data_IF_590128197742
#
_entry.id   IF_590128197742
#
_cell.length_a   1.000
_cell.length_b   1.000
_cell.length_c   1.000
_cell.angle_alpha   90.00
_cell.angle_beta   90.00
_cell.angle_gamma   90.00
#
_symmetry.space_group_name_H-M   'P 1'
#
loop_
_entity.id
_entity.type
_entity.pdbx_description
1 polymer ?
#
# COMPACT_ATOMS: atom_id res chain seq x y z
N UNK A 1 4.26 -9.27 -23.26
CA UNK A 1 4.85 -9.14 -23.12
C UNK A 1 4.71 -7.84 -22.71
N UNK A 2 5.11 -6.96 -21.15
CA UNK A 2 4.83 -5.53 -20.65
C UNK A 2 4.87 -4.45 -21.01
N UNK A 3 6.28 -4.51 -22.12
CA UNK A 3 6.35 -3.09 -23.05
C UNK A 3 5.54 -2.65 -23.60
N UNK A 4 5.16 -3.98 -24.62
CA UNK A 4 3.82 -4.15 -25.67
C UNK A 4 2.73 -3.58 -25.41
N UNK A 5 2.22 -4.07 -24.35
CA UNK A 5 0.98 -3.34 -23.57
C UNK A 5 1.22 -2.47 -23.63
N UNK A 6 2.11 -1.58 -22.98
CA UNK A 6 2.44 -0.14 -22.31
C UNK A 6 2.27 0.90 -23.87
N UNK A 7 2.84 -0.01 -24.72
CA UNK A 7 3.19 0.86 -26.29
C UNK A 7 1.84 0.75 -26.58
N UNK A 8 0.80 -0.26 -26.56
CA UNK A 8 -0.71 -0.26 -27.24
C UNK A 8 -1.52 0.35 -26.35
N UNK A 9 -1.31 0.71 -25.58
CA UNK A 9 -2.18 1.71 -24.79
C UNK A 9 -2.64 3.06 -24.52
N UNK A 10 -0.57 3.24 -25.12
CA UNK A 10 -0.31 4.97 -25.97
C UNK A 10 -0.53 5.86 -24.05
N UNK A 11 -0.20 5.14 -23.23
CA UNK A 11 -0.53 6.20 -21.49
C UNK A 11 0.45 7.34 -21.49
N UNK A 12 0.33 8.65 -21.00
CA UNK A 12 0.17 9.81 -20.94
C UNK A 12 1.49 9.47 -19.50
N UNK A 13 1.14 8.64 -18.83
CA UNK A 13 2.31 8.43 -17.72
C UNK A 13 2.46 7.11 -17.21
N UNK A 14 3.80 6.61 -17.32
CA UNK A 14 3.92 5.11 -16.69
C UNK A 14 3.84 5.55 -15.17
N UNK A 15 3.18 5.03 -14.22
CA UNK A 15 3.36 4.72 -12.91
C UNK A 15 3.42 3.32 -12.10
N UNK A 16 4.54 3.19 -11.46
CA UNK A 16 5.00 2.15 -10.84
C UNK A 16 4.17 2.36 -9.39
N UNK A 17 3.59 1.47 -9.16
CA UNK A 17 3.32 1.54 -7.52
C UNK A 17 4.34 0.40 -7.10
N UNK A 18 4.88 0.77 -6.13
CA UNK A 18 5.79 -0.40 -5.30
C UNK A 18 5.81 -0.77 -4.23
N UNK A 19 4.70 -1.65 -3.61
CA UNK A 19 4.52 -2.16 -2.35
C UNK A 19 5.01 -3.37 -2.55
N UNK A 20 5.41 -3.88 -1.01
CA UNK A 20 5.73 -5.01 -0.19
C UNK A 20 4.19 -5.69 -0.13
N UNK A 21 4.36 -6.91 0.72
CA UNK A 21 3.71 -7.51 1.52
C UNK A 21 3.78 -6.70 2.85
N UNK A 22 4.29 -5.60 3.32
CA UNK A 22 4.60 -4.79 4.35
C UNK A 22 5.59 -3.93 3.94
N UNK A 23 5.81 -2.93 4.64
CA UNK A 23 5.77 -1.49 4.26
C UNK A 23 7.60 -1.93 4.13
N UNK A 24 8.13 -2.65 4.92
CA UNK A 24 9.88 -2.64 4.92
C UNK A 24 10.26 -3.51 3.40
N UNK A 25 9.24 -4.70 2.55
CA UNK A 25 9.40 -5.39 1.22
C UNK A 25 9.33 -4.35 -0.09
N UNK A 26 8.80 -3.18 -0.06
CA UNK A 26 8.86 -2.05 -0.85
C UNK A 26 10.15 -2.42 -1.50
N UNK A 27 11.35 -2.37 -0.75
CA UNK A 27 12.63 -2.53 -1.31
C UNK A 27 12.98 -3.77 -2.20
N UNK A 28 12.48 -5.22 -1.88
CA UNK A 28 12.75 -5.77 -2.78
C UNK A 28 11.87 -5.59 -3.99
N UNK A 29 10.66 -5.47 -4.20
CA UNK A 29 10.01 -5.20 -5.38
C UNK A 29 10.71 -3.99 -6.14
N UNK A 30 11.00 -3.20 -5.57
CA UNK A 30 12.08 -2.05 -6.46
C UNK A 30 12.94 -3.03 -7.37
N UNK A 31 13.50 -3.66 -7.80
CA UNK A 31 14.41 -4.46 -9.04
C UNK A 31 13.85 -4.73 -9.67
N UNK A 32 12.21 -5.14 -10.08
CA UNK A 32 11.31 -5.41 -10.90
C UNK A 32 10.84 -4.40 -11.72
N UNK A 33 10.72 -3.11 -10.70
CA UNK A 33 10.15 -1.95 -11.11
C UNK A 33 11.26 -1.18 -11.93
N UNK A 34 12.61 -1.31 -11.59
CA UNK A 34 13.67 -0.69 -12.11
C UNK A 34 13.50 -1.20 -13.47
N UNK A 35 13.50 -2.43 -13.36
CA UNK A 35 14.03 -3.08 -14.63
C UNK A 35 12.96 -3.35 -15.68
N UNK A 36 11.55 -3.00 -15.66
CA UNK A 36 10.71 -3.01 -16.49
C UNK A 36 10.85 -1.35 -17.12
N UNK A 37 11.15 -0.24 -15.67
CA UNK A 37 11.28 0.86 -16.58
C UNK A 37 12.53 0.90 -17.27
N UNK A 38 14.01 0.66 -17.21
CA UNK A 38 14.46 0.51 -18.16
C UNK A 38 14.17 -0.26 -19.54
N UNK A 39 13.65 -1.19 -19.36
CA UNK A 39 12.82 -1.87 -20.44
C UNK A 39 12.28 -1.06 -21.39
N UNK A 40 11.35 -0.08 -21.07
CA UNK A 40 10.58 0.66 -21.79
C UNK A 40 11.52 2.27 -22.09
N UNK A 41 12.33 2.24 -21.22
CA UNK A 41 13.27 3.49 -22.01
C UNK A 41 13.75 2.86 -23.10
N UNK A 42 14.44 1.62 -22.96
CA UNK A 42 15.25 1.07 -24.18
C UNK A 42 14.41 0.71 -25.11
N UNK A 43 13.05 0.60 -25.13
CA UNK A 43 12.31 -0.19 -26.39
C UNK A 43 12.05 1.58 -26.89
N UNK A 44 12.66 2.92 -26.84
CA UNK A 44 12.22 3.87 -27.18
C UNK A 44 10.59 4.85 -26.63
N UNK A 45 10.35 4.02 -25.74
CA UNK A 45 9.40 5.22 -25.60
C UNK A 45 9.95 6.23 -24.56
N UNK A 46 9.33 7.40 -24.70
CA UNK A 46 9.65 8.77 -24.42
C UNK A 46 8.49 9.14 -23.14
N UNK A 47 7.39 8.37 -23.04
CA UNK A 47 6.33 8.35 -21.66
C UNK A 47 7.17 9.22 -20.48
N UNK A 48 7.08 9.16 -19.48
CA UNK A 48 7.34 9.78 -18.48
C UNK A 48 7.47 8.56 -17.51
N UNK A 49 8.18 8.45 -16.51
CA UNK A 49 8.10 6.59 -15.84
C UNK A 49 7.86 7.45 -14.47
N UNK A 50 7.05 7.33 -13.32
CA UNK A 50 6.92 7.87 -12.10
C UNK A 50 7.04 6.66 -11.40
N UNK A 51 7.36 6.80 -10.05
CA UNK A 51 7.04 5.64 -9.27
C UNK A 51 6.78 6.27 -7.30
N UNK A 52 5.65 5.16 -7.14
CA UNK A 52 5.52 5.40 -5.71
C UNK A 52 5.56 4.18 -4.52
N UNK A 53 5.64 4.65 -3.94
CA UNK A 53 6.02 3.48 -2.32
C UNK A 53 7.07 3.65 -1.27
N UNK A 54 7.20 3.07 -0.27
CA UNK A 54 7.73 2.89 0.97
C UNK A 54 9.33 3.27 0.67
N UNK A 55 9.85 2.55 -0.26
CA UNK A 55 11.24 2.86 -0.77
C UNK A 55 11.26 3.96 -1.37
N UNK A 56 10.81 4.36 -2.37
CA UNK A 56 11.04 6.03 -2.73
C UNK A 56 10.39 6.68 -1.94
N UNK A 57 9.82 6.68 -1.17
CA UNK A 57 9.36 8.13 0.11
C UNK A 57 10.72 7.89 1.25
N UNK A 58 11.08 6.84 1.53
CA UNK A 58 12.34 6.78 2.39
C UNK A 58 13.48 7.04 1.42
N UNK A 59 13.92 7.08 0.65
CA UNK A 59 14.93 6.95 -0.04
C UNK A 59 14.86 8.07 -1.73
N UNK A 60 14.24 9.14 -1.74
CA UNK A 60 13.51 9.64 -3.00
C UNK A 60 14.98 10.23 -3.60
N UNK A 61 16.07 10.54 -2.85
CA UNK A 61 16.86 11.01 -3.25
C UNK A 61 17.79 10.38 -3.91
N UNK A 62 18.28 9.56 -3.65
CA UNK A 62 19.28 7.56 -3.82
C UNK A 62 18.43 7.56 -5.16
N UNK A 63 16.84 7.00 -4.84
CA UNK A 63 16.66 6.55 -6.14
C UNK A 63 16.55 7.43 -7.75
N UNK A 64 16.36 8.13 -7.37
CA UNK A 64 16.16 9.55 -8.94
C UNK A 64 18.14 9.88 -9.36
N UNK A 65 18.85 9.46 -8.02
CA UNK A 65 20.39 9.70 -8.75
C UNK A 65 20.66 8.23 -9.51
N UNK A 66 20.36 6.80 -9.16
CA UNK A 66 20.86 5.80 -9.34
C UNK A 66 19.75 5.15 -10.04
N UNK A 67 18.85 4.99 -10.53
CA UNK A 67 17.89 4.81 -11.37
C UNK A 67 17.43 5.83 -12.39
N UNK A 68 18.28 6.41 -13.42
CA UNK A 68 17.59 7.26 -14.42
C UNK A 68 16.67 6.80 -15.39
N UNK A 69 16.17 5.74 -15.88
CA UNK A 69 15.09 4.75 -15.62
C UNK A 69 13.46 5.69 -15.24
N UNK A 70 13.33 6.02 -13.94
CA UNK A 70 12.86 6.95 -13.18
C UNK A 70 12.62 7.93 -12.93
N UNK A 71 12.18 8.77 -13.67
CA UNK A 71 11.48 10.19 -14.13
C UNK A 71 10.97 11.10 -12.37
N UNK A 72 9.90 10.70 -12.14
CA UNK A 72 9.81 11.28 -10.90
C UNK A 72 9.43 10.46 -9.76
N UNK A 73 9.65 10.50 -8.33
CA UNK A 73 8.93 9.66 -7.43
C UNK A 73 7.97 10.46 -6.84
N UNK A 74 7.18 9.73 -6.16
CA UNK A 74 6.06 10.30 -5.62
C UNK A 74 6.80 10.52 -3.95
N UNK A 75 6.58 10.96 -3.10
CA UNK A 75 6.68 11.20 -1.72
C UNK A 75 4.94 11.02 -1.09
N UNK A 76 5.30 10.59 0.44
CA UNK A 76 3.79 10.19 1.19
C UNK A 76 3.12 9.26 -0.09
N UNK A 77 1.96 9.30 -0.44
CA UNK A 77 1.34 8.41 -1.06
C UNK A 77 0.65 8.78 -2.90
N UNK A 78 1.48 9.58 -3.06
CA UNK A 78 0.53 10.05 -3.99
C UNK A 78 -0.35 10.27 -4.79
N UNK A 79 -1.21 10.61 -4.20
CA UNK A 79 -2.70 10.97 -4.51
C UNK A 79 -2.67 12.09 -5.47
N UNK A 80 -2.54 13.03 -4.24
CA UNK A 80 -2.69 14.16 -4.82
C UNK A 80 -1.77 14.88 -5.76
N UNK A 81 -0.20 14.86 -5.41
CA UNK A 81 1.02 14.73 -6.46
C UNK A 81 0.60 14.14 -7.44
N UNK A 82 0.36 12.78 -7.73
CA UNK A 82 -0.22 12.07 -9.04
C UNK A 82 -1.37 13.12 -9.95
N UNK A 83 -2.37 13.23 -9.27
CA UNK A 83 -3.34 14.23 -10.34
C UNK A 83 -2.77 15.62 -10.22
N UNK A 84 -2.32 15.95 -9.58
CA UNK A 84 -1.42 17.46 -9.72
C UNK A 84 -0.28 17.05 -11.13
N UNK A 85 0.56 16.28 -11.04
CA UNK A 85 1.44 15.84 -11.92
C UNK A 85 0.51 15.54 -13.51
N UNK A 86 -0.57 15.29 -13.25
CA UNK A 86 -1.45 14.38 -14.98
C UNK A 86 -2.11 16.20 -15.15
N UNK A 87 -2.07 17.08 -14.50
CA UNK A 87 -2.82 18.37 -15.02
C UNK A 87 -1.93 18.80 -15.51
N UNK A 88 -0.52 18.78 -15.54
CA UNK A 88 0.76 19.94 -15.84
C UNK A 88 1.11 19.18 -17.06
N UNK A 89 2.09 19.86 -17.69
CA UNK A 89 2.54 19.55 -18.60
C UNK A 89 3.84 18.65 -18.45
N UNK A 90 3.39 16.99 -18.91
CA UNK A 90 4.47 15.94 -18.28
C UNK A 90 5.76 15.72 -19.72
N UNK A 91 5.58 16.62 -20.63
CA UNK A 91 6.88 16.55 -21.75
C UNK A 91 7.93 17.59 -20.70
N UNK A 92 7.57 18.76 -19.80
CA UNK A 92 8.31 19.28 -19.30
C UNK A 92 8.51 19.49 -17.87
N UNK A 93 9.96 19.30 -17.45
CA UNK A 93 10.15 19.02 -16.31
C UNK A 93 10.27 20.77 -15.23
N UNK A 94 10.40 21.51 -16.37
CA UNK A 94 10.47 23.20 -15.13
C UNK A 94 8.83 22.89 -14.92
N UNK A 95 7.50 22.58 -15.45
CA UNK A 95 6.96 22.82 -14.86
C UNK A 95 6.37 22.02 -13.65
N UNK A 96 7.19 21.14 -13.41
CA UNK A 96 6.91 20.51 -12.04
C UNK A 96 7.49 20.88 -10.75
N UNK A 97 8.26 22.39 -10.83
CA UNK A 97 8.51 22.82 -9.48
C UNK A 97 7.34 23.05 -8.28
N UNK A 98 6.47 23.52 -9.13
CA UNK A 98 5.17 23.67 -8.20
C UNK A 98 4.88 22.41 -7.64
N UNK A 99 4.56 21.54 -8.04
CA UNK A 99 3.94 20.29 -7.77
C UNK A 99 4.98 19.69 -6.37
N UNK A 100 3.47 20.00 -5.15
CA UNK A 100 4.13 19.35 -3.81
C UNK A 100 4.14 18.08 -4.08
N UNK A 101 5.18 17.22 -2.71
CA UNK A 101 5.34 15.56 -2.96
C UNK A 101 5.82 15.24 -4.04
N UNK A 102 6.57 15.62 -4.74
CA UNK A 102 7.48 14.68 -5.94
C UNK A 102 9.08 15.32 -5.56
N UNK A 103 9.58 14.06 -6.28
CA UNK A 103 10.46 14.64 -6.54
C UNK A 103 11.33 13.97 -7.93
N UNK A 104 11.98 14.81 -8.66
CA UNK A 104 12.46 14.33 -10.07
C UNK A 104 13.81 15.26 -10.35
N UNK A 105 14.66 15.13 -11.17
CA UNK A 105 15.66 15.47 -12.09
C UNK A 105 15.28 16.99 -12.98
N UNK A 106 16.00 17.57 -12.44
CA UNK A 106 16.56 18.97 -13.21
C UNK A 106 17.70 19.61 -13.56
N UNK A 107 18.22 20.04 -14.82
CA UNK A 107 19.44 20.21 -15.21
C UNK A 107 20.38 19.42 -14.33
N UNK A 108 20.34 17.51 -13.91
CA UNK A 108 21.03 16.89 -13.58
C UNK A 108 20.64 16.97 -12.18
N UNK A 109 20.50 17.89 -11.81
CA UNK A 109 20.24 18.01 -9.78
C UNK A 109 18.66 17.78 -9.66
N UNK A 110 19.28 16.39 -8.27
CA UNK A 110 17.57 15.84 -8.15
C UNK A 110 17.37 17.15 -6.85
N UNK A 111 15.61 17.37 -7.18
CA UNK A 111 14.76 18.24 -6.81
C UNK A 111 14.26 17.59 -5.89
N UNK A 112 13.30 17.50 -5.04
CA UNK A 112 12.48 17.57 -4.03
C UNK A 112 11.88 18.74 -3.65
N UNK A 113 10.22 18.66 -3.75
CA UNK A 113 9.23 19.74 -3.82
C UNK A 113 8.99 19.49 -2.53
N UNK A 114 8.09 20.79 -1.75
CA UNK A 114 7.41 20.47 -0.36
C UNK A 114 6.41 19.70 -0.54
N UNK A 115 6.25 19.17 0.54
CA UNK A 115 5.06 17.64 1.10
C UNK A 115 4.08 18.53 0.64
N UNK A 116 3.61 16.99 0.03
CA UNK A 116 1.81 17.79 -0.33
C UNK A 116 1.07 17.14 0.60
N UNK A 117 -0.03 17.29 1.55
CA UNK A 117 -0.95 16.80 2.22
C UNK A 117 -1.32 15.23 1.98
N UNK A 118 -1.08 14.41 2.88
CA UNK A 118 -2.01 13.59 3.13
C UNK A 118 -3.61 13.19 2.83
N UNK A 119 -4.16 12.22 2.35
CA UNK A 119 -5.54 12.01 2.23
C UNK A 119 -6.02 12.67 3.84
N UNK A 120 -7.08 13.41 4.16
CA UNK A 120 -7.58 13.44 5.10
C UNK A 120 -8.84 12.28 5.76
N UNK A 121 -9.04 12.42 6.86
CA UNK A 121 -9.90 11.31 7.86
C UNK A 121 -10.99 11.13 6.85
N UNK A 122 -11.62 12.71 6.44
CA UNK A 122 -12.83 12.68 5.82
C UNK A 122 -12.92 12.58 4.59
N UNK A 123 -11.87 12.61 3.71
CA UNK A 123 -12.06 12.40 2.58
C UNK A 123 -11.34 10.53 1.59
N UNK A 124 -10.98 10.11 3.12
CA UNK A 124 -10.63 8.93 2.78
C UNK A 124 -11.62 7.95 1.79
N UNK A 125 -12.81 8.07 1.66
CA UNK A 125 -14.09 7.29 0.74
C UNK A 125 -13.49 7.98 -0.46
N UNK A 126 -13.45 9.39 -0.88
CA UNK A 126 -14.05 9.85 -1.82
C UNK A 126 -12.42 9.94 -2.50
N UNK A 127 -11.69 10.22 -2.22
CA UNK A 127 -10.27 11.05 -2.58
C UNK A 127 -9.69 9.31 -2.78
N UNK A 128 -9.50 8.26 -2.34
CA UNK A 128 -9.34 7.26 -2.38
C UNK A 128 -10.31 6.16 -2.85
N UNK A 129 -10.93 6.34 -3.87
CA UNK A 129 -12.23 5.68 -4.33
C UNK A 129 -12.63 3.93 -4.04
N UNK A 130 -11.13 3.53 -4.33
CA UNK A 130 -11.24 1.88 -3.91
C UNK A 130 -10.20 1.53 -5.10
N UNK A 131 -10.51 0.01 -5.61
CA UNK A 131 -9.35 -0.44 -6.22
C UNK A 131 -10.15 -0.50 -7.35
N UNK A 132 -9.03 -0.73 -8.71
CA UNK A 132 -9.65 -0.97 -10.20
C UNK A 132 -9.95 -2.40 -10.51
N UNK A 133 -10.02 -3.42 -9.80
CA UNK A 133 -9.89 -4.71 -10.03
C UNK A 133 -10.84 -5.20 -11.69
N UNK A 134 -11.21 -4.09 -11.81
CA UNK A 134 -12.06 -4.42 -13.26
C UNK A 134 -10.67 -4.10 -14.23
N UNK A 135 -10.25 -3.89 -14.13
CA UNK A 135 -8.47 -3.16 -15.08
C UNK A 135 -8.34 -4.53 -15.05
N UNK A 136 -8.03 -5.15 -14.02
CA UNK A 136 -7.32 -6.34 -13.62
C UNK A 136 -7.48 -7.75 -14.79
N UNK A 137 -6.69 -8.32 -15.00
CA UNK A 137 -7.04 -9.73 -16.12
C UNK A 137 -7.67 -10.71 -15.11
N UNK A 138 -8.88 -10.42 -15.04
CA UNK A 138 -9.11 -11.50 -13.62
C UNK A 138 -10.08 -12.45 -14.03
N UNK A 139 -10.72 -12.35 -15.31
CA UNK A 139 -11.50 -13.43 -16.10
C UNK A 139 -10.68 -14.38 -16.92
N UNK A 140 -9.13 -13.81 -17.16
CA UNK A 140 -8.39 -14.17 -18.44
C UNK A 140 -7.35 -15.01 -17.07
N UNK A 141 -7.25 -14.78 -16.02
CA UNK A 141 -6.25 -15.38 -15.20
C UNK A 141 -6.67 -14.16 -14.01
N UNK A 142 -6.91 -15.47 -13.23
CA UNK A 142 -7.43 -15.53 -11.86
C UNK A 142 -6.61 -14.73 -10.69
N UNK A 143 -7.04 -13.87 -9.64
CA UNK A 143 -6.51 -13.09 -8.48
C UNK A 143 -5.70 -13.83 -8.09
N UNK A 144 -5.89 -15.55 -8.23
CA UNK A 144 -4.90 -16.59 -7.49
C UNK A 144 -3.46 -15.91 -7.96
N UNK A 145 -2.79 -15.71 -8.93
CA UNK A 145 -1.09 -15.22 -9.46
C UNK A 145 -0.93 -14.20 -8.21
N UNK A 146 -1.75 -13.62 -7.42
CA UNK A 146 -1.00 -12.76 -6.72
C UNK A 146 -0.91 -13.10 -5.10
N UNK A 147 -1.64 -13.98 -5.31
CA UNK A 147 -1.70 -14.74 -3.40
C UNK A 147 -0.46 -15.16 -2.83
N UNK A 148 -0.09 -14.83 -1.51
CA UNK A 148 0.75 -14.38 -0.28
C UNK A 148 0.05 -16.34 -0.14
N UNK A 149 1.15 -16.99 0.22
CA UNK A 149 0.97 -18.52 0.13
C UNK A 149 1.31 -19.22 1.54
N UNK A 150 0.98 -20.12 2.35
CA UNK A 150 1.90 -20.92 2.81
C UNK A 150 1.83 -20.36 4.14
N UNK A 151 1.00 -19.64 4.44
CA UNK A 151 0.60 -18.71 6.12
C UNK A 151 -0.69 -19.09 6.49
N UNK A 152 -1.99 -19.53 5.59
CA UNK A 152 -3.25 -19.81 5.55
C UNK A 152 -3.16 -20.89 6.12
N UNK A 153 -4.18 -21.23 6.87
CA UNK A 153 -5.03 -22.41 7.24
C UNK A 153 -5.36 -23.33 6.32
N UNK A 154 -5.36 -24.39 6.01
CA UNK A 154 -5.73 -25.22 5.18
C UNK A 154 -5.64 -24.97 3.94
N UNK A 155 -4.38 -24.14 3.77
CA UNK A 155 -3.55 -23.93 2.22
C UNK A 155 -3.64 -25.02 1.66
N UNK A 156 -4.03 -25.68 0.40
CA UNK A 156 -3.91 -26.62 0.00
C UNK A 156 -2.73 -25.62 -1.60
N UNK A 157 -1.73 -26.53 -1.96
CA UNK A 157 -0.65 -26.10 -2.93
C UNK A 157 -1.49 -26.98 -3.76
N UNK A 158 -2.78 -27.44 -4.33
CA UNK A 158 -3.20 -28.76 -5.28
C UNK A 158 -4.13 -27.72 -5.58
N UNK A 159 -4.49 -26.59 -5.42
CA UNK A 159 -5.85 -26.33 -5.24
C UNK A 159 -5.15 -24.21 -5.30
N UNK A 160 -5.69 -23.99 -6.23
CA UNK A 160 -5.57 -22.38 -6.87
C UNK A 160 -6.89 -21.51 -6.33
N UNK A 161 -6.49 -20.84 -5.27
CA UNK A 161 -7.13 -19.92 -4.20
C UNK A 161 -7.50 -18.90 -4.96
N UNK A 162 -8.58 -18.32 -5.53
CA UNK A 162 -7.99 -16.66 -5.88
C UNK A 162 -7.95 -15.73 -4.68
N UNK A 163 -7.18 -15.04 -4.58
CA UNK A 163 -7.00 -13.65 -3.50
C UNK A 163 -7.05 -12.56 -4.07
N UNK A 164 -7.09 -11.37 -2.62
CA UNK A 164 -6.98 -10.25 -3.04
C UNK A 164 -6.16 -9.58 -1.73
N UNK A 165 -5.73 -8.57 -1.59
CA UNK A 165 -5.38 -7.59 -0.52
C UNK A 165 -5.96 -6.35 -0.34
N UNK A 166 -6.52 -5.91 0.53
CA UNK A 166 -7.09 -4.49 0.87
C UNK A 166 -6.20 -3.61 2.00
N UNK A 167 -6.56 -2.58 1.95
CA UNK A 167 -6.31 -2.16 3.56
C UNK A 167 -7.56 -1.10 3.34
N UNK A 168 -8.23 -1.32 4.98
CA UNK A 168 -8.72 -0.86 5.60
C UNK A 168 -8.68 0.35 6.26
N UNK A 169 -7.32 0.23 6.75
CA UNK A 169 -6.48 1.76 7.43
C UNK A 169 -5.64 2.23 6.87
N UNK A 170 -5.09 3.32 6.83
CA UNK A 170 -3.74 3.63 6.76
C UNK A 170 -3.07 4.28 7.85
N UNK A 171 -1.73 3.65 8.03
CA UNK A 171 -0.80 4.76 8.97
C UNK A 171 -1.01 4.02 9.91
N UNK A 172 0.23 4.45 11.42
CA UNK A 172 0.10 3.51 12.66
C UNK A 172 0.35 4.52 13.91
N UNK A 173 -0.10 4.22 14.96
CA UNK A 173 -0.04 5.24 15.81
C UNK A 173 1.40 5.06 16.56
N UNK A 174 2.03 3.80 16.20
CA UNK A 174 3.27 3.53 17.05
C UNK A 174 4.42 4.20 16.72
N UNK A 175 5.34 4.25 17.30
CA UNK A 175 7.01 4.70 16.45
C UNK A 175 7.86 3.98 17.04
N UNK A 176 7.66 2.52 16.04
CA UNK A 176 8.66 1.41 16.66
C UNK A 176 9.91 1.94 15.15
N UNK A 177 11.08 1.76 15.89
CA UNK A 177 12.65 1.97 15.82
C UNK A 177 12.65 1.54 14.62
N UNK A 178 12.40 0.04 14.13
CA UNK A 178 12.59 -0.55 12.95
C UNK A 178 11.97 -0.32 12.04
N UNK A 179 10.91 0.55 12.19
CA UNK A 179 9.68 0.32 10.95
C UNK A 179 9.17 1.33 10.33
N UNK A 180 9.91 1.13 8.47
CA UNK A 180 9.77 1.72 7.75
C UNK A 180 8.13 3.08 7.33
N UNK A 181 7.02 2.62 8.12
CA UNK A 181 6.08 3.44 8.77
C UNK A 181 6.58 4.38 9.22
N UNK A 182 7.28 4.72 10.04
CA UNK A 182 7.58 5.52 10.91
C UNK A 182 9.15 6.40 10.15
N UNK A 183 9.00 6.32 9.04
CA UNK A 183 10.49 7.29 8.22
C UNK A 183 10.40 8.48 8.54
N UNK A 184 9.52 9.47 9.12
CA UNK A 184 9.98 10.20 9.85
C UNK A 184 11.08 10.21 10.69
N UNK A 185 11.36 9.05 11.52
CA UNK A 185 12.14 8.56 12.66
C UNK A 185 13.41 8.40 12.55
N UNK A 186 13.88 8.99 11.56
CA UNK A 186 15.19 9.35 10.89
C UNK A 186 15.81 9.89 11.87
N UNK A 187 17.43 9.19 12.31
CA UNK A 187 18.22 9.90 13.00
C UNK A 187 19.06 11.60 11.73
N UNK A 188 19.02 11.43 10.76
CA UNK A 188 19.25 12.11 9.63
C UNK A 188 18.56 13.35 9.34
N UNK A 189 18.97 14.50 9.39
CA UNK A 189 18.24 15.76 9.16
C UNK A 189 17.77 15.83 7.32
N UNK A 190 18.01 14.93 6.57
CA UNK A 190 17.52 15.12 5.05
C UNK A 190 16.18 15.18 4.92
N UNK A 191 16.03 16.40 4.00
CA UNK A 191 14.15 16.67 3.85
C UNK A 191 14.25 15.06 3.11
N UNK A 192 13.16 14.47 2.85
CA UNK A 192 12.37 13.41 2.29
C UNK A 192 10.97 13.70 1.76
N UNK A 193 10.81 14.83 1.45
CA UNK A 193 9.51 15.52 1.12
C UNK A 193 8.37 14.68 1.79
N UNK A 194 8.12 14.24 2.72
CA UNK A 194 6.74 13.89 3.67
C UNK A 194 6.33 14.62 4.68
N UNK A 195 4.99 14.38 4.90
CA UNK A 195 4.30 15.28 5.70
C UNK A 195 4.47 14.82 7.05
N UNK A 196 4.43 15.90 7.82
CA UNK A 196 4.73 15.16 9.36
C UNK A 196 3.75 14.18 9.98
N UNK A 197 2.38 14.84 9.39
CA UNK A 197 1.45 13.93 9.60
C UNK A 197 1.29 12.31 8.28
N UNK A 198 2.44 11.75 8.05
CA UNK A 198 2.14 10.59 7.57
C UNK A 198 1.75 9.62 7.81
N UNK A 199 2.24 9.21 8.83
CA UNK A 199 2.07 8.13 9.79
C UNK A 199 0.74 8.08 10.80
N UNK A 200 0.29 8.90 10.51
CA UNK A 200 -1.41 9.36 11.33
C UNK A 200 -2.16 8.07 10.64
N UNK A 201 -2.84 7.51 12.21
CA UNK A 201 -4.34 6.48 11.46
C UNK A 201 -5.27 7.20 10.31
N UNK A 202 -5.92 6.70 9.84
CA UNK A 202 -7.24 7.52 8.88
C UNK A 202 -7.71 5.54 8.58
N UNK A 203 -9.14 5.89 8.34
CA UNK A 203 -9.78 4.72 8.20
C UNK A 203 -10.99 4.77 7.19
N UNK A 204 -11.15 4.00 6.11
CA UNK A 204 -12.15 3.70 5.61
C UNK A 204 -13.57 3.89 6.33
N UNK A 205 -14.66 4.29 6.03
CA UNK A 205 -15.62 3.92 6.53
C UNK A 205 -16.31 2.41 6.01
N UNK A 206 -17.00 1.75 7.22
CA UNK A 206 -16.82 0.23 7.24
C UNK A 206 -17.98 0.05 6.03
N UNK A 207 -18.85 0.47 5.58
CA UNK A 207 -19.61 0.38 4.45
C UNK A 207 -19.07 0.69 3.19
N UNK A 208 -17.95 1.38 3.05
CA UNK A 208 -17.14 1.09 1.57
C UNK A 208 -16.22 -0.06 2.05
N UNK A 209 -15.35 -0.79 3.02
CA UNK A 209 -15.16 -1.73 3.25
C UNK A 209 -15.70 -2.98 2.49
N UNK A 210 -16.94 -3.02 3.23
CA UNK A 210 -17.47 -4.19 2.79
C UNK A 210 -18.54 -4.08 1.28
N UNK A 211 -18.23 -2.96 0.46
CA UNK A 211 -18.68 -2.72 -0.55
C UNK A 211 -17.62 -3.54 -1.76
N UNK A 212 -16.56 -2.98 -1.05
CA UNK A 212 -15.23 -3.39 -1.92
C UNK A 212 -14.76 -4.97 -1.48
N UNK A 213 -15.52 -5.46 -0.76
CA UNK A 213 -15.17 -6.96 -0.26
C UNK A 213 -16.30 -7.27 -0.72
N UNK A 214 -17.94 -7.59 -1.07
CA UNK A 214 -18.81 -7.56 -1.87
C UNK A 214 -18.03 -7.79 -3.81
N UNK A 215 -17.12 -6.67 -3.98
CA UNK A 215 -16.72 -6.61 -5.28
C UNK A 215 -16.23 -8.23 -5.78
N UNK A 216 -15.53 -8.34 -4.47
CA UNK A 216 -13.97 -9.37 -4.26
C UNK A 216 -14.94 -10.49 -4.45
N UNK A 217 -15.99 -10.63 -3.65
CA UNK A 217 -16.71 -12.11 -3.34
C UNK A 217 -17.35 -12.61 -4.95
N UNK A 218 -17.92 -11.18 -5.60
CA UNK A 218 -18.64 -11.35 -6.73
C UNK A 218 -17.51 -11.98 -7.92
N UNK A 219 -16.39 -11.20 -7.74
CA UNK A 219 -15.00 -11.54 -8.74
C UNK A 219 -14.57 -13.17 -8.13
N UNK A 220 -15.29 -13.39 -7.04
CA UNK A 220 -15.14 -15.27 -7.46
C UNK A 220 -13.63 -15.22 -6.04
N UNK A 221 -13.00 -14.04 -5.28
CA UNK A 221 -12.32 -14.33 -4.20
C UNK A 221 -12.79 -15.11 -2.97
N UNK A 222 -11.97 -15.78 -2.52
CA UNK A 222 -12.34 -16.64 -1.39
C UNK A 222 -11.01 -16.83 -0.29
N UNK A 223 -9.88 -16.30 -1.04
CA UNK A 223 -8.75 -15.41 0.30
C UNK A 223 -8.26 -14.17 0.51
N UNK A 224 -8.48 -13.41 1.28
CA UNK A 224 -8.31 -12.02 1.52
C UNK A 224 -7.53 -11.49 2.30
N UNK A 225 -6.63 -10.99 2.15
CA UNK A 225 -5.61 -10.21 3.46
C UNK A 225 -6.07 -8.67 3.68
N UNK A 226 -6.09 -8.63 4.50
CA UNK A 226 -6.35 -7.42 5.34
C UNK A 226 -5.06 -6.74 5.38
N UNK A 227 -4.73 -5.72 4.84
CA UNK A 227 -3.66 -5.05 4.88
C UNK A 227 -2.83 -4.35 5.95
N UNK A 228 -3.54 -3.92 6.97
CA UNK A 228 -3.70 -2.81 7.40
C UNK A 228 -2.31 -3.10 8.59
N UNK A 229 -1.58 -2.22 8.93
CA UNK A 229 -1.00 -2.05 9.92
C UNK A 229 -0.71 -2.79 11.66
N UNK A 230 -2.37 -2.84 11.89
CA UNK A 230 -3.07 -2.72 13.34
C UNK A 230 -4.63 -2.59 13.11
N UNK A 231 -4.94 -3.90 12.65
CA UNK A 231 -6.38 -4.12 12.32
C UNK A 231 -7.80 -4.11 13.97
N UNK A 232 -7.01 -4.69 14.52
CA UNK A 232 -7.74 -5.09 15.89
C UNK A 232 -7.30 -3.84 16.60
N UNK A 233 -6.26 -2.48 16.37
CA UNK A 233 -6.03 -1.37 17.20
C UNK A 233 -7.59 -0.67 17.83
N UNK A 234 -8.24 -0.29 17.27
CA UNK A 234 -9.42 0.61 16.93
C UNK A 234 -10.96 0.14 16.75
N UNK A 235 -11.12 -0.54 18.63
CA UNK A 235 -12.64 -1.08 18.85
C UNK A 235 -14.01 -0.23 18.12
N UNK A 236 -13.44 0.83 18.18
CA UNK A 236 -14.79 1.55 17.27
C UNK A 236 -15.12 1.25 16.11
N UNK A 237 -13.94 0.88 15.08
CA UNK A 237 -13.96 0.85 13.58
C UNK A 237 -14.13 -1.03 13.50
N UNK A 238 -13.31 -1.59 14.06
CA UNK A 238 -13.00 -3.21 13.68
C UNK A 238 -14.42 -3.69 14.22
N UNK A 239 -15.14 -3.34 15.42
CA UNK A 239 -16.53 -4.13 15.69
C UNK A 239 -17.49 -3.97 14.92
N UNK A 240 -17.97 -2.62 14.48
CA UNK A 240 -18.84 -2.57 13.50
C UNK A 240 -18.74 -2.88 12.16
N UNK A 241 -17.10 -3.15 11.31
CA UNK A 241 -17.50 -3.40 10.46
C UNK A 241 -17.48 -4.97 9.97
N UNK A 242 -16.97 -6.04 11.50
CA UNK A 242 -16.98 -7.17 11.44
C UNK A 242 -18.58 -7.35 11.30
N UNK A 243 -19.42 -6.81 12.50
CA UNK A 243 -20.32 -6.59 12.38
C UNK A 243 -21.17 -6.83 10.95
N UNK A 244 -20.88 -6.50 10.42
CA UNK A 244 -21.64 -5.90 8.93
C UNK A 244 -21.33 -6.68 7.62
N UNK A 245 -20.01 -7.11 8.37
CA UNK A 245 -19.21 -8.39 7.26
C UNK A 245 -20.34 -9.47 7.75
N UNK A 246 -20.40 -9.88 9.29
CA UNK A 246 -21.49 -10.67 9.42
C UNK A 246 -23.13 -11.13 8.86
N UNK A 247 -23.16 -9.69 8.69
CA UNK A 247 -25.13 -9.84 8.36
C UNK A 247 -25.10 -9.74 6.88
N UNK A 248 -23.94 -9.80 5.84
CA UNK A 248 -23.60 -9.70 4.68
C UNK A 248 -22.89 -11.53 4.86
N UNK A 249 -23.03 -12.23 5.26
CA UNK A 249 -22.42 -13.48 5.34
C UNK A 249 -21.00 -13.82 4.51
N UNK A 250 -20.46 -12.88 4.81
CA UNK A 250 -18.93 -13.01 4.10
C UNK A 250 -17.98 -13.56 4.53
N UNK A 251 -18.08 -13.87 5.84
CA UNK A 251 -17.43 -14.76 6.78
C UNK A 251 -17.44 -16.34 6.27
N UNK A 252 -18.54 -16.56 5.76
CA UNK A 252 -18.71 -18.12 4.93
C UNK A 252 -18.51 -17.87 3.75
N UNK A 253 -18.02 -17.42 2.88
CA UNK A 253 -17.60 -17.01 1.58
C UNK A 253 -15.82 -17.18 1.58
N UNK A 254 -15.41 -16.12 2.76
CA UNK A 254 -13.83 -15.54 2.80
C UNK A 254 -13.14 -16.42 3.65
N UNK A 255 -11.75 -16.46 3.43
CA UNK A 255 -11.02 -17.17 4.57
C UNK A 255 -10.27 -15.89 4.95
N UNK A 256 -9.99 -15.18 5.52
CA UNK A 256 -9.20 -13.52 5.72
C UNK A 256 -8.44 -13.97 6.50
N UNK A 257 -7.19 -13.34 6.90
CA UNK A 257 -5.84 -12.83 7.75
C UNK A 257 -5.98 -10.76 7.82
N UNK A 258 -5.45 -10.94 9.09
CA UNK A 258 -5.22 -9.06 9.72
C UNK A 258 -3.97 -9.69 10.02
N UNK A 259 -3.29 -8.49 10.31
CA UNK A 259 -2.07 -8.14 10.99
C UNK A 259 -2.64 -7.37 12.38
N UNK A 260 -2.42 -7.42 13.55
CA UNK A 260 -2.09 -6.59 15.10
C UNK A 260 -0.90 -7.11 15.55
N UNK A 261 -1.36 -6.63 16.98
CA UNK A 261 -0.33 -6.54 18.00
C UNK A 261 -0.98 -7.58 19.09
N UNK A 262 -0.17 -8.24 19.69
CA UNK A 262 -0.15 -9.39 20.77
C UNK A 262 -1.64 -8.73 21.95
N UNK A 263 -0.96 -7.22 22.20
CA UNK A 263 -1.98 -7.06 23.04
C UNK A 263 -3.42 -6.13 22.87
N UNK A 264 -3.45 -6.35 21.72
CA UNK A 264 -4.92 -5.85 21.35
C UNK A 264 -5.99 -7.51 20.89
N UNK A 265 -5.49 -8.47 21.35
CA UNK A 265 -6.19 -9.93 21.41
C UNK A 265 -6.69 -10.55 23.03
N UNK A 266 -6.88 -9.55 23.60
CA UNK A 266 -7.17 -9.91 24.93
C UNK A 266 -8.78 -10.57 25.40
N UNK A 267 -9.70 -9.40 24.55
CA UNK A 267 -11.01 -9.94 24.43
C UNK A 267 -11.55 -11.60 23.84
N UNK A 268 -11.97 -12.40 24.46
CA UNK A 268 -12.27 -13.23 23.77
C UNK A 268 -13.81 -13.21 22.97
N UNK A 269 -14.53 -12.39 22.76
CA UNK A 269 -16.12 -11.88 22.41
C UNK A 269 -15.50 -11.40 21.18
N UNK A 270 -14.54 -10.36 21.19
CA UNK A 270 -13.95 -9.63 20.06
C UNK A 270 -12.93 -10.73 18.68
N UNK A 271 -12.56 -11.86 19.14
CA UNK A 271 -12.00 -13.00 18.69
C UNK A 271 -13.30 -13.73 18.02
N UNK A 272 -14.06 -14.30 18.80
CA UNK A 272 -15.16 -14.65 18.23
C UNK A 272 -16.16 -13.98 16.91
N UNK A 273 -15.83 -12.70 17.24
CA UNK A 273 -16.78 -12.14 16.30
C UNK A 273 -15.96 -11.90 15.01
N UNK A 274 -14.80 -11.17 15.17
CA UNK A 274 -13.61 -11.02 14.02
C UNK A 274 -13.61 -12.49 13.37
N UNK A 275 -13.81 -13.37 14.39
CA UNK A 275 -13.88 -15.07 13.85
C UNK A 275 -14.87 -15.38 13.05
N UNK A 276 -16.23 -14.67 13.40
CA UNK A 276 -17.27 -14.87 12.53
C UNK A 276 -17.06 -14.14 11.23
N UNK A 277 -16.98 -13.05 11.00
CA UNK A 277 -16.71 -12.19 9.77
C UNK A 277 -15.49 -12.74 8.88
N UNK A 278 -15.08 -13.53 9.48
CA UNK A 278 -14.13 -14.89 8.05
C UNK A 278 -12.89 -14.36 8.38
N UNK A 279 -12.29 -13.85 9.16
CA UNK A 279 -10.90 -13.49 9.99
C UNK A 279 -10.34 -14.52 10.68
N UNK A 280 -10.01 -15.63 9.78
CA UNK A 280 -9.49 -17.18 10.76
C UNK A 280 -8.26 -16.88 10.81
N UNK A 281 -7.27 -15.87 10.74
CA UNK A 281 -5.85 -16.09 10.89
C UNK A 281 -5.26 -14.41 11.82
N UNK A 282 -4.54 -14.30 12.57
CA UNK A 282 -4.19 -13.01 12.73
C UNK A 282 -2.92 -13.06 13.02
N UNK A 283 -1.80 -12.27 12.01
CA UNK A 283 -0.44 -11.86 12.12
C UNK A 283 0.11 -11.35 13.52
N UNK A 284 0.45 -11.49 14.29
CA UNK A 284 0.35 -10.81 15.25
C UNK A 284 1.92 -10.42 15.96
N UNK A 285 2.04 -9.03 16.00
CA UNK A 285 4.05 -8.58 15.92
C UNK A 285 4.05 -8.88 17.46
N UNK A 286 5.05 -9.47 17.85
CA UNK A 286 5.92 -9.88 19.33
C UNK A 286 7.03 -9.43 19.43
N UNK A 287 7.64 -9.54 18.13
CA UNK A 287 9.19 -8.25 18.00
C UNK A 287 10.00 -9.25 18.77
N UNK A 288 10.18 -9.43 20.59
CA UNK A 288 11.03 -10.44 21.55
C UNK A 288 10.31 -11.33 22.26
N UNK A 289 10.38 -11.83 22.74
CA UNK A 289 10.44 -12.40 23.90
C UNK A 289 10.84 -11.97 25.27
N UNK A 290 12.00 -11.08 25.09
CA UNK A 290 12.78 -10.70 26.00
C UNK A 290 12.04 -8.70 26.06
N UNK A 291 11.56 -8.95 27.67
CA UNK A 291 10.92 -7.64 27.77
C UNK A 291 11.75 -6.44 27.39
N UNK A 292 12.50 -6.24 27.81
CA UNK A 292 13.52 -5.01 27.90
C UNK A 292 13.31 -4.72 26.34
N UNK A 293 13.84 -5.32 25.34
CA UNK A 293 14.07 -5.64 23.89
C UNK A 293 12.65 -4.63 23.64
N UNK A 294 11.60 -5.18 23.62
CA UNK A 294 10.57 -4.91 23.21
C UNK A 294 10.13 -2.93 23.57
N UNK A 295 10.37 -2.97 25.13
CA UNK A 295 10.08 -1.74 24.94
C UNK A 295 11.24 -1.09 24.54
N UNK A 296 12.03 -0.78 24.09
CA UNK A 296 12.99 -0.61 23.89
C UNK A 296 13.12 -0.31 21.98
N UNK A 297 12.85 -1.34 21.76
CA UNK A 297 11.93 -1.47 20.26
C UNK A 297 10.95 -0.04 19.83
N UNK A 298 10.08 -0.39 20.91
CA UNK A 298 8.62 -0.14 20.45
C UNK A 298 8.56 1.50 21.09
N UNK A 299 9.11 1.99 21.82
CA UNK A 299 9.03 3.42 22.42
C UNK A 299 7.96 3.87 23.09
N UNK A 300 7.14 2.41 23.53
CA UNK A 300 5.93 3.31 24.51
C UNK A 300 5.22 1.66 24.56
#
# INVERSE_FOLDING_TARGET
DAVERIRKSSPRLICFVVYGQNPNSGTVNMGGAVALAKACKESGLSIPVAAVGSHLSALPREVLRTEPAIDVVFCNEGVYALRNLLASDLTNSDSWSDIKGIGFRQDEQVVLTPPERVVSQEDMDVDLPGYAWDLLPHRSQPLDLYRSHFWHAGYDHAKRTPFAAIYTSLGCTFRCNFCMINILNRDDNEDIGVAGNYAKMRFRSPEFVVREIGKLVDMGVSTLRISDEMFLLNRKYFVPLCEMLNEQGYGKKLNMWAYSRIDTVRDPAHLELVKKAGINWLALGIESAERQVRLEATKG
#
